data_IF_806743422164
#
_entry.id   IF_806743422164
#
_cell.length_a   1.000
_cell.length_b   1.000
_cell.length_c   1.000
_cell.angle_alpha   90.00
_cell.angle_beta   90.00
_cell.angle_gamma   90.00
#
_symmetry.space_group_name_H-M   'P 1'
#
loop_
_entity.id
_entity.type
_entity.pdbx_description
1 polymer ?
#
# COMPACT_ATOMS: atom_id res chain seq x y z
N UNK A 1 -17.57 10.48 -0.53
CA UNK A 1 -16.05 9.78 -0.78
C UNK A 1 -15.62 8.92 -1.38
N UNK A 2 -14.81 8.34 -2.01
CA UNK A 2 -14.13 7.00 -2.67
C UNK A 2 -13.16 6.09 -2.06
N UNK A 3 -13.48 5.54 -1.03
CA UNK A 3 -12.45 5.28 0.12
C UNK A 3 -12.71 3.46 0.21
N UNK A 4 -12.26 3.03 0.50
CA UNK A 4 -12.15 1.07 0.44
C UNK A 4 -13.30 0.78 1.30
N UNK A 5 -13.20 1.75 2.51
CA UNK A 5 -14.24 1.31 3.24
C UNK A 5 -15.88 1.22 3.10
N UNK A 6 -16.04 1.62 1.97
CA UNK A 6 -17.45 1.28 1.54
C UNK A 6 -17.82 0.01 1.22
N UNK A 7 -16.80 -0.58 0.60
CA UNK A 7 -16.76 -2.19 0.47
C UNK A 7 -16.33 -3.10 1.26
N UNK A 8 -15.55 -2.89 1.81
CA UNK A 8 -14.39 -3.89 2.76
C UNK A 8 -14.68 -3.29 4.09
N UNK A 9 -15.25 -4.24 4.87
CA UNK A 9 -16.12 -4.09 6.25
C UNK A 9 -14.62 -4.34 6.89
N UNK A 10 -13.08 -4.86 6.92
CA UNK A 10 -11.79 -4.58 7.38
C UNK A 10 -10.98 -4.83 6.31
N UNK A 11 -9.55 -4.17 6.94
CA UNK A 11 -8.76 -3.70 5.62
C UNK A 11 -7.36 -3.93 6.29
N UNK A 12 -7.05 -4.46 5.85
CA UNK A 12 -5.15 -5.18 6.65
C UNK A 12 -4.13 -4.85 5.57
N UNK A 13 -3.69 -3.36 6.12
CA UNK A 13 -2.65 -2.63 5.61
C UNK A 13 -1.09 -3.37 6.11
N UNK A 14 -0.71 -3.92 5.34
CA UNK A 14 0.98 -4.43 5.09
C UNK A 14 1.82 -2.85 4.65
N UNK A 15 2.48 -2.17 5.42
CA UNK A 15 3.18 -1.22 5.35
C UNK A 15 4.70 -1.92 5.33
N UNK A 16 4.80 -2.69 3.99
CA UNK A 16 6.46 -2.97 3.41
C UNK A 16 7.51 -1.55 3.86
N UNK A 17 8.66 -2.09 3.58
CA UNK A 17 9.63 -1.70 3.40
C UNK A 17 11.26 -1.99 2.66
N UNK A 18 11.47 -1.59 1.93
CA UNK A 18 13.03 -1.56 1.31
C UNK A 18 13.96 -2.69 2.61
N UNK A 19 14.28 -3.82 1.58
CA UNK A 19 14.82 -4.90 2.26
C UNK A 19 14.46 -5.58 3.69
N UNK A 20 13.05 -5.47 3.53
CA UNK A 20 12.08 -6.02 4.76
C UNK A 20 11.28 -7.33 4.20
N UNK A 21 12.34 -8.13 3.04
CA UNK A 21 10.85 -9.60 2.34
C UNK A 21 10.16 -9.00 1.72
N UNK A 22 9.62 -7.85 1.69
CA UNK A 22 8.04 -7.49 1.40
C UNK A 22 7.58 -8.18 -0.34
N UNK A 23 8.81 -8.70 -0.90
CA UNK A 23 8.65 -9.09 -2.33
C UNK A 23 8.20 -10.20 -2.02
N UNK A 24 8.24 -11.15 -1.33
CA UNK A 24 8.42 -12.46 -0.66
C UNK A 24 6.94 -12.66 -0.14
N UNK A 25 6.57 -11.61 0.59
CA UNK A 25 5.34 -11.78 1.61
C UNK A 25 4.18 -11.39 -0.08
N UNK A 26 4.00 -10.33 -0.67
CA UNK A 26 3.85 -10.26 -2.21
C UNK A 26 3.31 -11.62 -2.62
N UNK A 27 4.16 -12.62 -3.15
CA UNK A 27 4.36 -13.40 -3.77
C UNK A 27 3.50 -14.22 -3.51
N UNK A 28 3.80 -14.74 -1.66
CA UNK A 28 2.53 -15.58 -1.22
C UNK A 28 1.01 -14.94 -1.20
N UNK A 29 0.88 -13.16 -0.83
CA UNK A 29 -0.41 -12.96 -1.44
C UNK A 29 -1.12 -13.01 -2.63
N UNK A 30 -0.32 -12.87 -3.15
CA UNK A 30 -0.80 -13.58 -4.69
C UNK A 30 -1.19 -14.66 -4.85
N UNK A 31 -0.40 -15.97 -4.36
CA UNK A 31 -1.06 -17.08 -4.60
C UNK A 31 -2.65 -17.26 -3.54
N UNK A 32 -3.07 -16.48 -1.95
CA UNK A 32 -3.86 -16.35 -1.73
C UNK A 32 -5.06 -15.83 -2.23
N UNK A 33 -4.63 -14.29 -3.50
CA UNK A 33 -5.67 -13.83 -4.30
C UNK A 33 -6.52 -15.00 -5.16
N UNK A 34 -5.55 -15.59 -6.23
CA UNK A 34 -6.09 -16.66 -7.03
C UNK A 34 -6.86 -18.10 -6.20
N UNK A 35 -6.89 -17.68 -4.57
CA UNK A 35 -7.42 -18.57 -4.06
C UNK A 35 -8.80 -17.82 -3.17
N UNK A 36 -9.21 -16.48 -3.78
CA UNK A 36 -10.08 -15.83 -3.83
C UNK A 36 -10.35 -15.02 -2.31
N UNK A 37 -9.01 -14.41 -1.90
CA UNK A 37 -8.77 -13.44 -1.17
C UNK A 37 -8.94 -12.05 -1.70
N UNK A 38 -9.53 -10.68 -1.34
CA UNK A 38 -8.74 -9.58 -1.84
C UNK A 38 -7.59 -9.07 -1.63
N UNK A 39 -6.93 -8.95 -2.25
CA UNK A 39 -5.36 -8.37 -2.21
C UNK A 39 -5.21 -7.21 -3.11
N UNK A 40 -4.37 -6.44 -2.75
CA UNK A 40 -4.00 -4.99 -3.55
C UNK A 40 -2.21 -5.63 -2.99
N UNK A 41 -0.92 -5.54 -4.24
CA UNK A 41 -0.23 -5.53 -3.90
C UNK A 41 0.46 -5.88 -4.92
N UNK A 42 1.90 -5.38 -4.88
CA UNK A 42 2.84 -4.78 -6.42
C UNK A 42 2.81 -5.68 -7.27
N UNK A 43 2.83 -5.59 -8.72
CA UNK A 43 2.95 -7.00 -9.67
C UNK A 43 4.30 -7.34 -9.42
N UNK A 44 4.51 -9.04 -9.33
CA UNK A 44 5.61 -9.14 -9.12
C UNK A 44 6.00 -9.36 -11.11
N UNK A 45 7.62 -8.93 -11.54
CA UNK A 45 8.25 -8.43 -12.65
C UNK A 45 7.65 -10.02 -12.96
N UNK A 46 7.19 -9.99 -14.49
CA UNK A 46 6.98 -10.80 -15.12
C UNK A 46 5.12 -11.43 -14.93
N UNK A 47 4.34 -11.34 -14.02
CA UNK A 47 3.32 -11.33 -14.17
C UNK A 47 2.17 -10.07 -14.42
N UNK A 48 1.75 -10.46 -15.55
CA UNK A 48 0.85 -9.31 -16.03
C UNK A 48 -0.82 -9.08 -16.08
N UNK A 49 -1.20 -10.42 -15.04
CA UNK A 49 -2.16 -10.58 -15.36
C UNK A 49 -3.29 -9.78 -14.36
N UNK A 50 -2.32 -8.54 -13.44
CA UNK A 50 -2.97 -7.44 -12.95
C UNK A 50 -3.00 -5.90 -13.43
N UNK A 51 -3.87 -5.24 -12.90
CA UNK A 51 -2.99 -4.02 -13.39
C UNK A 51 -2.32 -3.24 -12.83
N UNK A 52 -0.82 -3.14 -12.59
CA UNK A 52 -0.49 -2.11 -12.11
C UNK A 52 -0.72 -1.38 -10.85
N UNK A 53 -0.66 -0.99 -9.84
CA UNK A 53 -1.81 -0.54 -8.87
C UNK A 53 -0.41 0.87 -7.98
N UNK A 54 0.73 0.26 -8.51
CA UNK A 54 1.80 1.13 -8.47
C UNK A 54 1.55 2.90 -8.75
N UNK A 55 1.65 3.53 -10.13
CA UNK A 55 1.31 4.61 -10.62
C UNK A 55 -0.31 4.80 -9.66
N UNK A 56 -1.20 4.51 -9.54
CA UNK A 56 -2.28 4.42 -8.62
C UNK A 56 -1.60 5.18 -7.40
N UNK A 57 -0.89 4.42 -7.14
CA UNK A 57 -0.70 4.97 -5.56
C UNK A 57 0.39 5.98 -5.50
N UNK A 58 1.14 6.28 -6.12
CA UNK A 58 2.07 7.25 -6.60
C UNK A 58 1.52 8.12 -6.95
N UNK A 59 0.58 8.09 -7.47
CA UNK A 59 -0.54 9.53 -8.34
C UNK A 59 -1.39 9.57 -6.76
N UNK A 60 -1.90 9.08 -5.74
CA UNK A 60 -2.89 9.25 -4.66
C UNK A 60 -1.85 9.69 -3.60
N UNK A 61 -0.93 9.30 -3.35
CA UNK A 61 0.23 10.07 -2.34
C UNK A 61 0.91 11.16 -2.21
N UNK A 62 0.98 11.03 -3.83
CA UNK A 62 2.17 12.52 -4.34
C UNK A 62 0.95 13.84 -4.41
N UNK A 63 -0.47 13.51 -4.93
CA UNK A 63 -1.67 14.56 -4.67
C UNK A 63 -1.99 14.69 -3.79
N UNK A 64 -2.07 13.72 -2.61
CA UNK A 64 -2.07 13.82 -1.16
C UNK A 64 -0.81 14.75 -0.62
N UNK A 65 -0.10 14.05 -0.46
CA UNK A 65 1.19 15.46 -0.25
C UNK A 65 1.05 16.81 -0.68
N UNK A 66 0.69 16.86 -1.83
CA UNK A 66 0.94 18.24 -2.95
C UNK A 66 -0.59 19.22 -2.53
N UNK A 67 -1.17 18.61 -2.11
CA UNK A 67 -2.76 18.89 -1.40
C UNK A 67 -2.52 19.27 -0.73
N UNK A 68 -1.89 19.10 0.43
CA UNK A 68 -1.50 20.07 1.78
C UNK A 68 -0.96 21.15 1.48
N UNK A 69 -0.53 21.36 0.48
CA UNK A 69 0.66 23.12 -0.14
C UNK A 69 0.03 23.86 -1.10
N UNK A 70 -1.26 23.09 -1.55
CA UNK A 70 -1.77 23.94 -3.01
C UNK A 70 -3.01 23.99 -2.66
N UNK A 71 -3.40 25.49 -3.21
CA UNK A 71 -4.70 26.02 -3.63
C UNK A 71 -5.94 24.90 -4.13
N UNK A 72 -7.11 25.38 -3.72
CA UNK A 72 -8.19 24.78 -4.12
C UNK A 72 -8.78 23.86 -5.06
N UNK A 73 -7.70 23.96 -6.49
CA UNK A 73 -7.70 23.30 -7.63
C UNK A 73 -7.60 22.11 -7.82
N UNK A 74 -6.36 22.01 -7.09
CA UNK A 74 -5.15 21.01 -7.27
C UNK A 74 -5.66 20.14 -5.99
N UNK A 75 -6.62 20.72 -5.16
CA UNK A 75 -7.07 19.02 -4.29
C UNK A 75 -7.79 18.47 -5.29
N UNK A 76 -8.85 19.42 -5.83
CA UNK A 76 -9.98 19.09 -6.82
C UNK A 76 -9.82 17.93 -7.93
N UNK A 77 -8.47 17.93 -8.84
CA UNK A 77 -8.12 17.41 -9.83
C UNK A 77 -7.09 16.28 -9.24
N UNK A 78 -6.39 16.33 -7.96
CA UNK A 78 -6.10 15.09 -7.18
C UNK A 78 -7.13 14.34 -6.61
N UNK A 79 -8.13 14.76 -6.21
CA UNK A 79 -9.32 13.71 -5.84
C UNK A 79 -10.09 13.18 -7.01
N UNK A 80 -10.12 14.09 -8.13
CA UNK A 80 -10.84 13.02 -9.10
C UNK A 80 -9.84 12.28 -9.96
N UNK A 81 -8.44 12.31 -9.78
CA UNK A 81 -7.76 11.18 -10.44
C UNK A 81 -7.52 9.78 -9.35
N UNK A 82 -7.72 10.36 -8.29
CA UNK A 82 -7.86 9.41 -7.50
C UNK A 82 -8.98 7.99 -7.22
N UNK A 83 -10.10 8.88 -7.46
CA UNK A 83 -11.47 8.34 -7.78
C UNK A 83 -11.35 7.90 -9.31
N UNK A 84 -10.98 8.05 -10.42
CA UNK A 84 -10.76 7.96 -11.66
C UNK A 84 -9.91 6.22 -11.62
N UNK A 85 -8.98 6.39 -10.87
CA UNK A 85 -7.92 5.44 -10.68
C UNK A 85 -8.64 4.00 -9.63
N UNK A 86 -9.21 4.84 -8.75
CA UNK A 86 -10.06 3.86 -7.76
C UNK A 86 -11.48 3.32 -8.50
N UNK A 87 -11.95 3.66 -9.12
CA UNK A 87 -13.30 3.18 -10.01
C UNK A 87 -12.22 1.71 -11.43
N UNK A 88 -11.44 2.27 -11.95
CA UNK A 88 -10.87 1.38 -12.47
C UNK A 88 -10.87 0.35 -12.00
N UNK A 89 -9.93 0.30 -10.81
CA UNK A 89 -9.54 -0.87 -9.85
C UNK A 89 -11.06 -2.02 -9.65
N UNK A 90 -11.98 -1.11 -9.08
CA UNK A 90 -13.25 -2.20 -8.98
C UNK A 90 -13.72 -2.56 -9.62
N UNK A 91 -13.71 -1.83 -11.29
CA UNK A 91 -14.09 -2.71 -12.49
C UNK A 91 -13.11 -4.00 -12.89
N UNK A 92 -12.18 -3.68 -12.95
CA UNK A 92 -10.95 -5.14 -12.77
C UNK A 92 -10.97 -5.97 -11.69
N UNK A 93 -11.52 -5.73 -10.00
CA UNK A 93 -11.49 -6.29 -9.05
C UNK A 93 -12.44 -6.26 -7.97
N UNK A 94 -13.80 -6.44 -8.91
CA UNK A 94 -14.83 -6.15 -7.46
C UNK A 94 -14.52 -7.24 -6.57
N UNK A 95 -14.86 -6.40 -5.52
CA UNK A 95 -14.80 -7.02 -4.27
C UNK A 95 -15.49 -8.36 -4.35
N UNK A 96 -14.83 -9.04 -3.76
CA UNK A 96 -15.37 -10.85 -3.14
C UNK A 96 -15.75 -10.76 -2.01
N UNK A 97 -15.09 -10.28 -1.19
CA UNK A 97 -15.29 -10.54 0.69
C UNK A 97 -15.14 -9.22 1.38
N UNK A 98 -15.47 -9.05 2.21
CA UNK A 98 -15.33 -7.82 3.41
C UNK A 98 -14.46 -7.50 3.87
N UNK A 99 -13.31 -8.31 3.70
CA UNK A 99 -11.62 -8.23 4.12
C UNK A 99 -10.98 -7.72 2.86
N UNK A 100 -10.16 -6.70 2.66
CA UNK A 100 -9.18 -6.73 2.03
C UNK A 100 -7.83 -6.58 2.56
N UNK A 101 -6.49 -7.32 1.99
CA UNK A 101 -5.36 -7.23 2.68
C UNK A 101 -4.81 -6.30 1.20
N UNK A 102 -4.32 -5.31 2.05
CA UNK A 102 -3.41 -4.29 1.10
C UNK A 102 -1.84 -3.80 1.57
N UNK A 103 -0.76 -4.08 0.70
CA UNK A 103 0.20 -4.71 0.67
C UNK A 103 1.32 -3.31 -0.43
N UNK A 104 2.08 -2.38 0.28
CA UNK A 104 2.64 -1.68 -0.68
C UNK A 104 4.27 -1.25 0.16
N UNK A 105 5.33 -1.47 -0.62
CA UNK A 105 6.67 -1.44 0.24
C UNK A 105 7.26 0.32 0.43
N UNK A 106 6.60 0.92 -0.64
CA UNK A 106 7.09 2.62 -0.64
C UNK A 106 6.15 2.92 0.01
N UNK A 107 5.62 2.59 1.39
CA UNK A 107 4.38 3.87 2.01
C UNK A 107 5.28 4.62 2.74
N UNK A 108 5.78 4.29 3.70
CA UNK A 108 6.74 4.96 4.66
C UNK A 108 7.66 5.45 4.22
N UNK A 109 8.27 5.78 2.32
CA UNK A 109 9.02 6.77 1.90
C UNK A 109 10.27 6.17 2.15
N UNK A 110 11.22 7.09 2.06
CA UNK A 110 12.57 6.60 1.73
C UNK A 110 13.16 6.14 2.91
N UNK A 111 13.84 5.28 3.42
CA UNK A 111 14.24 4.75 4.58
C UNK A 111 15.89 5.56 4.93
N UNK A 112 15.86 6.35 3.74
CA UNK A 112 17.47 7.48 4.50
C UNK A 112 17.21 8.56 3.74
N UNK A 113 17.28 9.63 4.21
CA UNK A 113 17.28 11.50 3.89
C UNK A 113 18.74 11.17 4.71
N UNK A 114 19.86 11.51 3.71
CA UNK A 114 21.12 12.00 4.41
C UNK A 114 21.05 13.49 5.68
N UNK A 115 20.29 13.90 5.52
CA UNK A 115 20.05 15.33 5.95
C UNK A 115 19.51 15.05 7.48
N UNK A 116 18.93 13.76 7.99
CA UNK A 116 17.95 13.90 9.60
C UNK A 116 18.41 12.36 10.08
N UNK A 117 19.82 12.54 10.62
CA UNK A 117 20.63 11.43 11.55
C UNK A 117 19.63 10.68 12.30
N UNK A 118 19.12 9.84 12.78
CA UNK A 118 18.23 9.24 13.20
C UNK A 118 16.73 9.02 13.04
N UNK A 119 16.60 9.35 12.28
CA UNK A 119 15.25 9.67 11.36
C UNK A 119 14.95 8.20 10.49
N UNK A 120 14.19 6.96 10.43
CA UNK A 120 14.47 5.68 9.31
C UNK A 120 13.21 6.34 8.38
N UNK A 121 12.14 6.82 8.73
CA UNK A 121 11.44 7.36 7.83
C UNK A 121 10.77 8.71 7.79
N UNK A 122 11.25 9.48 7.72
CA UNK A 122 11.27 11.25 7.70
C UNK A 122 9.48 11.64 7.36
N UNK A 123 8.82 11.00 6.47
CA UNK A 123 7.73 11.35 5.38
C UNK A 123 6.72 10.40 5.69
N UNK A 124 7.33 9.12 6.90
CA UNK A 124 5.89 7.94 7.48
C UNK A 124 4.50 8.52 7.39
N UNK A 125 4.59 9.63 8.46
CA UNK A 125 3.32 10.29 9.11
C UNK A 125 2.49 11.28 8.36
N UNK A 126 2.63 12.24 7.00
CA UNK A 126 2.32 12.86 5.72
C UNK A 126 1.38 12.16 4.68
N UNK A 127 2.20 10.79 4.58
CA UNK A 127 2.18 9.44 3.40
C UNK A 127 0.83 8.49 4.15
N UNK A 128 1.20 8.27 5.34
CA UNK A 128 0.25 7.20 6.15
C UNK A 128 -1.16 8.03 6.02
N UNK A 129 -1.36 9.37 6.38
CA UNK A 129 -2.26 10.40 6.75
C UNK A 129 -2.77 10.03 5.27
N UNK A 130 -2.48 10.87 3.97
CA UNK A 130 -2.66 10.34 2.85
C UNK A 130 -3.50 9.07 2.83
N UNK A 131 -3.33 7.96 2.79
CA UNK A 131 -3.29 6.58 2.44
C UNK A 131 -4.50 5.84 3.76
N UNK A 132 -4.45 6.72 4.87
CA UNK A 132 -5.75 6.66 5.96
C UNK A 132 -7.06 7.30 4.96
N UNK A 133 -6.94 8.28 4.20
CA UNK A 133 -7.98 9.07 3.95
C UNK A 133 -8.59 7.69 2.45
N UNK A 134 -7.73 7.53 1.98
CA UNK A 134 -8.02 6.29 0.80
C UNK A 134 -8.53 5.32 1.54
N UNK A 135 -7.90 4.37 2.91
CA UNK A 135 -8.74 3.08 2.67
C UNK A 135 -9.63 3.55 3.69
N UNK A 136 -9.73 4.51 4.18
CA UNK A 136 -10.85 4.89 5.30
C UNK A 136 -10.97 4.14 6.55
N UNK A 137 -12.59 4.30 7.00
CA UNK A 137 -12.16 4.10 8.52
C UNK A 137 -12.10 2.56 9.22
N UNK A 138 -12.33 1.62 8.16
CA UNK A 138 -12.06 -0.22 8.44
C UNK A 138 -10.61 -0.66 8.20
N UNK A 139 -9.72 0.01 8.53
CA UNK A 139 -8.30 -0.08 8.44
C UNK A 139 -8.39 -1.12 10.18
N UNK A 140 -8.30 -2.03 10.11
CA UNK A 140 -8.42 -3.15 11.15
C UNK A 140 -7.06 -3.25 11.75
N UNK A 141 -5.89 -3.45 11.18
CA UNK A 141 -4.76 -3.64 11.50
C UNK A 141 -3.59 -3.20 10.57
N UNK A 142 -2.30 -2.67 10.97
CA UNK A 142 -1.12 -2.36 10.52
C UNK A 142 -0.39 -3.33 10.59
N UNK A 143 0.30 -4.13 9.54
CA UNK A 143 1.38 -4.85 9.95
C UNK A 143 3.05 -4.37 9.12
N UNK A 144 3.89 -4.28 9.83
CA UNK A 144 5.21 -4.03 9.48
C UNK A 144 5.84 -5.54 9.29
N UNK A 145 6.54 -6.10 8.11
CA UNK A 145 7.52 -7.09 7.87
C UNK A 145 8.68 -6.31 8.21
N UNK A 146 9.49 -7.17 9.42
CA UNK A 146 11.09 -6.87 9.64
C UNK A 146 11.44 -8.38 9.21
N UNK A 147 13.07 -8.11 8.19
CA UNK A 147 13.44 -9.33 8.61
C UNK A 147 14.44 -9.38 9.04
N UNK A 148 15.12 -10.38 10.02
CA UNK A 148 16.52 -10.53 10.87
C UNK A 148 17.36 -10.96 9.47
N UNK A 149 18.88 -10.59 9.22
CA UNK A 149 19.75 -10.46 8.85
C UNK A 149 20.18 -11.45 9.62
N UNK A 150 20.09 -11.96 10.45
CA UNK A 150 21.10 -12.91 11.41
C UNK A 150 21.62 -14.32 10.71
N UNK A 151 22.84 -14.51 10.56
CA UNK A 151 22.65 -15.75 9.90
C UNK A 151 22.25 -16.76 10.53
N UNK A 152 20.95 -17.85 9.63
CA UNK A 152 20.61 -18.87 10.03
C UNK A 152 21.57 -19.93 10.22
N UNK A 153 21.98 -19.98 11.42
CA UNK A 153 22.69 -21.09 12.11
C UNK A 153 22.67 -22.75 11.12
N UNK A 154 23.26 -23.27 10.57
CA UNK A 154 22.86 -24.64 9.89
C UNK A 154 22.31 -25.48 10.80
N UNK A 155 21.37 -25.64 10.71
CA UNK A 155 20.50 -26.45 11.91
C UNK A 155 19.22 -26.32 12.99
N UNK A 156 19.20 -25.02 13.15
CA UNK A 156 17.66 -24.56 13.82
C UNK A 156 16.34 -24.22 12.81
N UNK A 157 15.82 -25.27 12.45
CA UNK A 157 14.46 -24.35 12.04
C UNK A 157 13.79 -24.08 13.36
N UNK A 158 12.71 -23.04 13.06
CA UNK A 158 11.60 -22.66 13.78
C UNK A 158 10.66 -23.33 13.88
#
# INVERSE_FOLDING_TARGET
MTDFSRYYDRIVLHAGAHRTGTSSLQSALHRLQDAGLDVIAPQVAGDRRMADHRPFMSACVQAGLKSGRGGLFHKHRARRRMKQAFSRYLEAFPPRHGELVYSEENILGSALEADRPGILYPDAGPRLSVIRSLLGANVARVCLAVRSYQPVEKGRCF
#
